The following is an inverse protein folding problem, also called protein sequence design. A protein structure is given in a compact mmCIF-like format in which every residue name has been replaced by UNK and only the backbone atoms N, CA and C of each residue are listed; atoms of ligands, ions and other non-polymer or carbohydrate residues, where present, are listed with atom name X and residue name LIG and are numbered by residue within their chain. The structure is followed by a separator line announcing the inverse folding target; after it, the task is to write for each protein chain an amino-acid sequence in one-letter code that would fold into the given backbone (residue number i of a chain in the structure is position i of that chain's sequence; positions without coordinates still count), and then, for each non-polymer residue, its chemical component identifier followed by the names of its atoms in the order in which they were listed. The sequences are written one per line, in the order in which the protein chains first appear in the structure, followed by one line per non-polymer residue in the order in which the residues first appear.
data_IF_518533168150
#
_entry.id   IF_518533168150
#
_cell.length_a   1.000
_cell.length_b   1.000
_cell.length_c   1.000
_cell.angle_alpha   90.00
_cell.angle_beta   90.00
_cell.angle_gamma   90.00
#
_symmetry.space_group_name_H-M   'P 1'
#
loop_
_entity.id
_entity.type
_entity.pdbx_description
1 polymer ?
#
# COMPACT_ATOMS: atom_id res chain seq x y z
N UNK A 1 -57.98 95.71 -3.42
CA UNK A 1 -56.76 95.58 -2.80
C UNK A 1 -55.86 94.86 -3.23
N UNK A 2 -54.46 94.90 -3.80
CA UNK A 2 -52.89 93.92 -3.33
C UNK A 2 -53.00 92.80 -3.18
N UNK A 3 -52.68 91.89 -4.14
CA UNK A 3 -51.22 91.68 -4.46
C UNK A 3 -51.16 89.99 -4.56
N UNK A 4 -49.93 89.84 -5.61
CA UNK A 4 -49.23 88.42 -5.90
C UNK A 4 -48.60 88.01 -5.24
N UNK A 5 -47.99 86.58 -5.15
CA UNK A 5 -46.85 85.74 -4.93
C UNK A 5 -46.94 85.20 -4.91
N UNK A 6 -46.48 84.28 -5.75
CA UNK A 6 -45.97 83.08 -6.29
C UNK A 6 -45.05 82.31 -5.57
N UNK A 7 -44.85 80.79 -5.10
CA UNK A 7 -44.09 80.63 -4.03
C UNK A 7 -43.78 78.87 -4.14
N UNK A 8 -42.87 78.51 -5.10
CA UNK A 8 -42.35 77.23 -4.93
C UNK A 8 -41.20 76.98 -4.01
N UNK A 9 -42.01 75.10 -3.17
CA UNK A 9 -41.21 75.05 -2.21
C UNK A 9 -39.86 74.40 -2.91
N UNK A 10 -38.92 74.72 -1.98
CA UNK A 10 -37.50 74.01 -2.40
C UNK A 10 -37.21 72.86 -2.21
N UNK A 11 -36.50 71.77 -2.81
CA UNK A 11 -35.97 70.68 -2.49
C UNK A 11 -34.83 70.96 -1.29
N UNK A 12 -35.05 70.03 -0.29
CA UNK A 12 -33.61 70.23 0.81
C UNK A 12 -32.82 69.28 0.47
N UNK A 13 -32.13 69.20 0.01
CA UNK A 13 -30.64 67.51 -0.04
C UNK A 13 -30.53 67.42 1.58
N UNK A 14 -30.66 66.18 2.07
CA UNK A 14 -29.86 65.65 3.59
C UNK A 14 -29.10 64.96 3.16
N UNK A 15 -27.66 65.45 3.73
CA UNK A 15 -26.21 64.91 3.38
C UNK A 15 -26.35 63.80 4.28
N UNK A 16 -26.60 62.37 3.78
CA UNK A 16 -26.64 61.15 4.62
C UNK A 16 -24.97 60.66 4.83
N UNK A 17 -24.29 60.84 5.95
CA UNK A 17 -22.67 60.60 6.44
C UNK A 17 -23.14 59.03 6.46
N UNK A 18 -21.53 58.33 5.39
CA UNK A 18 -21.37 56.95 5.59
C UNK A 18 -21.13 56.66 7.05
N UNK A 19 -21.94 55.49 7.74
CA UNK A 19 -21.22 55.11 8.54
C UNK A 19 -21.27 53.30 8.00
N UNK A 20 -19.45 53.27 8.28
CA UNK A 20 -19.05 51.71 8.10
C UNK A 20 -20.02 51.29 9.00
N UNK A 21 -21.33 50.38 9.21
CA UNK A 21 -21.39 49.26 9.58
C UNK A 21 -20.31 48.01 9.69
N UNK A 22 -19.57 47.82 10.50
CA UNK A 22 -18.49 46.91 11.11
C UNK A 22 -19.79 45.40 11.36
N UNK A 23 -20.38 44.91 10.12
CA UNK A 23 -20.90 43.21 10.14
C UNK A 23 -19.70 42.55 11.12
N UNK A 24 -20.05 42.11 12.27
CA UNK A 24 -19.46 41.14 12.79
C UNK A 24 -20.22 39.54 12.05
N UNK A 25 -19.20 39.28 10.79
CA UNK A 25 -19.36 38.03 10.90
C UNK A 25 -19.42 36.95 11.74
N UNK A 26 -20.57 36.53 12.16
CA UNK A 26 -20.70 35.60 13.31
C UNK A 26 -19.96 34.47 11.86
N UNK A 27 -19.15 33.76 12.26
CA UNK A 27 -18.84 32.35 11.62
C UNK A 27 -19.75 31.50 11.38
N UNK A 28 -20.23 31.22 10.45
CA UNK A 28 -21.25 29.92 10.18
C UNK A 28 -20.44 28.95 10.32
N UNK A 29 -20.82 27.41 11.35
CA UNK A 29 -20.04 26.50 10.73
C UNK A 29 -20.29 26.28 9.60
N UNK A 30 -18.37 25.71 8.92
CA UNK A 30 -18.73 25.04 7.53
C UNK A 30 -19.62 24.01 7.29
N UNK A 31 -20.49 23.91 6.53
CA UNK A 31 -20.81 22.71 6.11
C UNK A 31 -20.22 22.23 6.20
N UNK A 32 -20.51 20.69 7.08
CA UNK A 32 -19.51 19.21 7.51
C UNK A 32 -19.46 18.38 6.13
N UNK A 33 -18.08 18.47 5.63
CA UNK A 33 -17.76 17.97 4.45
C UNK A 33 -17.75 16.46 4.76
N UNK A 34 -18.42 15.45 4.09
CA UNK A 34 -18.41 14.03 4.31
C UNK A 34 -17.09 13.16 3.77
N UNK A 35 -16.11 12.54 5.11
CA UNK A 35 -15.30 11.54 4.64
C UNK A 35 -15.00 10.66 5.44
N UNK A 36 -14.60 9.82 5.36
CA UNK A 36 -14.10 8.30 6.76
C UNK A 36 -13.83 9.57 7.74
N UNK A 37 -14.80 9.29 9.23
CA UNK A 37 -14.92 10.23 9.46
C UNK A 37 -13.52 11.37 10.60
N UNK A 38 -13.77 12.54 9.80
CA UNK A 38 -12.93 13.79 10.11
C UNK A 38 -11.04 13.10 8.71
N UNK A 39 -11.53 12.35 7.85
CA UNK A 39 -10.42 12.12 6.72
C UNK A 39 -10.55 13.17 5.37
N UNK A 40 -9.89 12.14 4.77
CA UNK A 40 -9.61 13.17 3.22
C UNK A 40 -10.02 11.94 2.10
N UNK A 41 -10.10 12.66 0.42
CA UNK A 41 -9.95 11.47 -0.39
C UNK A 41 -8.43 10.91 -0.60
N UNK A 42 -8.41 9.42 -1.07
CA UNK A 42 -7.29 9.29 -1.19
C UNK A 42 -6.09 9.94 -1.87
N UNK A 43 -5.00 10.17 -0.92
CA UNK A 43 -3.95 10.81 -2.41
C UNK A 43 -3.24 10.14 -2.95
N UNK A 44 -3.57 8.91 -2.63
CA UNK A 44 -2.38 7.99 -3.73
C UNK A 44 -3.09 6.71 -4.00
N UNK A 45 -2.71 5.93 -5.01
CA UNK A 45 -2.95 5.02 -5.24
C UNK A 45 -3.00 3.65 -4.67
N UNK A 46 -3.67 2.80 -4.31
CA UNK A 46 -3.69 1.37 -3.47
C UNK A 46 -3.69 0.39 -4.19
N UNK A 47 -2.71 -0.37 -4.73
CA UNK A 47 -2.57 -1.15 -5.88
C UNK A 47 -3.27 -2.57 -4.95
N UNK A 48 -3.12 -2.80 -3.78
CA UNK A 48 -3.74 -3.68 -2.69
C UNK A 48 -4.83 -3.77 -2.21
N UNK A 49 -5.90 -2.14 -2.28
CA UNK A 49 -6.94 -2.14 -1.59
C UNK A 49 -8.13 -2.63 -2.54
N UNK A 50 -8.84 -3.66 -2.01
CA UNK A 50 -10.10 -4.78 -2.08
C UNK A 50 -11.03 -3.93 -1.48
N UNK A 51 -12.43 -3.95 -2.67
CA UNK A 51 -13.72 -3.52 -2.47
C UNK A 51 -14.53 -5.01 -2.23
N UNK A 52 -15.13 -5.53 -0.83
CA UNK A 52 -15.80 -6.74 -0.79
C UNK A 52 -17.55 -6.39 -1.15
N UNK A 53 -17.84 -6.93 -2.74
CA UNK A 53 -19.28 -6.73 -3.01
C UNK A 53 -20.00 -7.81 -3.50
N UNK A 54 -21.69 -7.61 -3.29
CA UNK A 54 -22.24 -8.55 -3.94
C UNK A 54 -21.66 -8.72 -5.04
N UNK A 55 -22.77 -9.56 -5.91
CA UNK A 55 -22.85 -9.83 -7.04
C UNK A 55 -23.57 -8.45 -8.24
N UNK A 56 -24.03 -7.83 -7.65
CA UNK A 56 -24.66 -6.55 -7.83
C UNK A 56 -23.89 -5.24 -8.13
N UNK A 57 -22.33 -5.31 -7.66
CA UNK A 57 -21.42 -4.63 -7.19
C UNK A 57 -21.61 -3.88 -6.33
N UNK A 58 -22.71 -3.79 -5.16
CA UNK A 58 -22.89 -3.72 -4.02
C UNK A 58 -21.95 -3.88 -3.31
N UNK A 59 -21.00 -2.63 -2.55
CA UNK A 59 -19.87 -2.76 -1.53
C UNK A 59 -20.53 -2.96 -0.58
N UNK A 60 -20.24 -3.88 0.42
CA UNK A 60 -20.27 -4.01 2.19
C UNK A 60 -19.00 -4.40 3.17
N UNK A 61 -17.53 -4.64 2.54
CA UNK A 61 -16.75 -4.71 3.26
C UNK A 61 -15.61 -4.00 2.21
N UNK A 62 -14.64 -3.77 3.07
CA UNK A 62 -13.10 -3.44 2.63
C UNK A 62 -12.30 -4.78 2.83
N UNK A 63 -11.03 -4.69 2.61
CA UNK A 63 -9.75 -6.20 2.63
C UNK A 63 -8.45 -5.06 2.19
N UNK A 64 -7.57 -6.32 1.82
CA UNK A 64 -6.36 -5.59 1.41
C UNK A 64 -5.80 -6.93 0.72
N UNK A 65 -5.43 -7.15 -0.29
CA UNK A 65 -4.55 -7.99 -1.46
C UNK A 65 -3.14 -8.18 -0.23
N UNK A 66 -2.90 -9.75 0.01
CA UNK A 66 -1.64 -9.84 0.47
C UNK A 66 -0.91 -10.71 -0.24
N UNK A 67 -1.46 -11.19 -0.91
CA UNK A 67 -0.61 -12.20 -2.32
C UNK A 67 -1.84 -12.29 -3.41
N UNK A 68 -1.33 -12.64 -4.21
CA UNK A 68 -1.87 -12.71 -5.85
C UNK A 68 -3.01 -13.17 -5.65
N UNK A 69 -3.11 -14.27 -4.66
CA UNK A 69 -5.04 -15.14 -4.68
C UNK A 69 -5.36 -14.90 -3.86
N UNK A 70 -4.66 -14.44 -2.46
CA UNK A 70 -5.42 -13.99 -1.33
C UNK A 70 -5.68 -12.79 -0.66
N UNK A 71 -7.06 -12.52 -0.09
CA UNK A 71 -7.27 -10.73 0.36
C UNK A 71 -7.45 -11.17 1.79
N UNK A 72 -7.06 -10.25 2.18
CA UNK A 72 -7.43 -10.35 3.99
C UNK A 72 -8.14 -9.50 4.31
N UNK A 73 -8.97 -10.05 5.07
CA UNK A 73 -10.61 -8.97 5.54
C UNK A 73 -11.04 -9.79 7.02
N UNK A 74 -12.24 -9.11 7.39
CA UNK A 74 -12.42 -9.49 8.95
C UNK A 74 -13.78 -10.85 8.51
N UNK A 75 -13.36 -11.25 9.63
CA UNK A 75 -14.45 -12.68 9.63
C UNK A 75 -16.03 -11.92 9.62
N UNK A 76 -16.34 -11.30 10.23
CA UNK A 76 -17.73 -10.84 10.06
C UNK A 76 -18.04 -10.49 8.84
N UNK A 77 -17.23 -10.16 8.35
CA UNK A 77 -17.87 -9.25 6.70
C UNK A 77 -18.21 -10.83 5.65
N UNK A 78 -17.41 -12.17 6.45
CA UNK A 78 -18.07 -13.53 5.34
C UNK A 78 -18.75 -14.14 6.36
N UNK A 79 -19.05 -13.73 7.34
CA UNK A 79 -20.56 -14.54 7.85
C UNK A 79 -22.21 -14.54 6.97
N UNK A 80 -22.53 -15.66 6.56
CA UNK A 80 -23.70 -15.73 5.86
C UNK A 80 -23.52 -16.03 4.33
N UNK A 81 -22.40 -15.60 3.71
CA UNK A 81 -22.27 -15.17 2.30
C UNK A 81 -22.04 -16.36 1.90
N UNK A 82 -21.89 -16.59 0.47
CA UNK A 82 -21.38 -17.79 -0.45
C UNK A 82 -20.54 -17.40 -1.15
N UNK A 83 -19.43 -18.16 -1.76
CA UNK A 83 -18.36 -17.97 -2.77
C UNK A 83 -19.03 -17.37 -4.24
N UNK A 84 -19.87 -18.15 -4.40
CA UNK A 84 -20.48 -17.48 -5.79
C UNK A 84 -21.07 -16.26 -5.77
N UNK A 85 -21.55 -15.51 -4.10
CA UNK A 85 -22.32 -14.53 -3.89
C UNK A 85 -21.74 -13.19 -3.55
N UNK A 86 -20.17 -13.04 -3.78
CA UNK A 86 -19.26 -12.47 -3.77
C UNK A 86 -18.18 -12.44 -4.62
N UNK A 87 -18.12 -10.98 -5.09
CA UNK A 87 -16.84 -10.57 -6.05
C UNK A 87 -15.97 -9.35 -5.30
N UNK A 88 -14.87 -9.54 -5.86
CA UNK A 88 -13.59 -8.49 -5.05
C UNK A 88 -13.15 -7.71 -6.11
N UNK A 89 -13.39 -6.45 -5.91
CA UNK A 89 -12.91 -5.37 -6.91
C UNK A 89 -11.13 -4.98 -6.08
N UNK A 90 -10.08 -4.82 -6.95
CA UNK A 90 -8.82 -5.05 -6.06
C UNK A 90 -7.82 -4.01 -7.15
N UNK A 91 -7.32 -3.06 -6.70
CA UNK A 91 -6.64 -1.99 -6.89
C UNK A 91 -6.95 -1.16 -7.80
N UNK A 92 -8.15 -0.33 -7.14
CA UNK A 92 -8.82 0.90 -7.48
C UNK A 92 -9.21 1.77 -6.49
N UNK A 93 -9.06 2.97 -6.40
CA UNK A 93 -9.88 3.92 -5.56
C UNK A 93 -11.19 4.13 -5.63
N UNK A 94 -11.83 3.97 -7.03
CA UNK A 94 -13.06 4.01 -7.18
C UNK A 94 -13.69 2.54 -7.17
N UNK A 95 -15.06 2.58 -6.15
CA UNK A 95 -15.15 0.82 -5.76
C UNK A 95 -16.26 0.51 -6.66
N UNK A 96 -16.67 1.55 -8.00
CA UNK A 96 -17.35 1.30 -8.94
C UNK A 96 -16.88 0.83 -10.19
N UNK A 97 -15.46 1.51 -10.18
CA UNK A 97 -14.94 1.30 -11.83
C UNK A 97 -13.23 1.24 -11.21
N UNK A 98 -12.90 0.58 -12.33
CA UNK A 98 -11.40 0.39 -12.42
C UNK A 98 -10.61 -1.27 -11.88
N UNK A 99 -9.61 -0.92 -11.63
CA UNK A 99 -8.96 -2.27 -11.37
C UNK A 99 -9.38 -3.52 -11.67
N UNK A 100 -9.36 -4.73 -10.58
CA UNK A 100 -9.79 -5.93 -11.35
C UNK A 100 -10.97 -6.45 -10.64
N UNK A 101 -11.69 -6.96 -11.03
CA UNK A 101 -13.02 -7.72 -10.51
C UNK A 101 -13.07 -9.13 -10.25
N UNK A 102 -12.52 -9.49 -9.03
CA UNK A 102 -11.66 -11.38 -8.83
C UNK A 102 -13.33 -11.83 -8.51
N UNK A 103 -13.40 -13.58 -8.95
CA UNK A 103 -13.85 -13.86 -8.16
C UNK A 103 -14.14 -14.78 -7.18
N UNK A 104 -14.57 -15.05 -5.79
CA UNK A 104 -13.99 -16.02 -4.98
C UNK A 104 -14.21 -17.49 -5.09
N UNK A 105 -13.18 -18.11 -4.99
CA UNK A 105 -13.21 -19.35 -4.37
C UNK A 105 -13.52 -19.99 -3.56
N UNK A 106 -13.34 -19.41 -2.26
CA UNK A 106 -13.49 -20.08 -0.51
C UNK A 106 -12.49 -18.66 0.27
N UNK A 107 -12.66 -19.18 1.38
CA UNK A 107 -12.20 -18.20 2.64
C UNK A 107 -11.70 -19.44 3.45
N UNK A 108 -10.97 -18.98 4.27
CA UNK A 108 -10.70 -19.30 5.41
C UNK A 108 -10.45 -18.46 7.14
N UNK A 109 -11.14 -18.86 7.62
CA UNK A 109 -10.85 -17.95 8.89
C UNK A 109 -10.35 -18.63 10.39
N UNK A 110 -9.31 -17.49 10.56
CA UNK A 110 -8.68 -17.73 11.64
C UNK A 110 -9.61 -18.33 12.99
N UNK A 111 -10.55 -18.13 13.43
CA UNK A 111 -11.84 -18.44 14.33
C UNK A 111 -11.09 -18.42 16.48
N UNK A 112 -10.00 -16.84 16.15
CA UNK A 112 -10.29 -16.65 17.26
C UNK A 112 -9.89 -14.97 17.15
N UNK A 113 -9.01 -14.45 15.98
CA UNK A 113 -8.98 -12.91 15.87
C UNK A 113 -9.93 -13.00 14.74
N UNK A 114 -10.43 -11.87 14.32
CA UNK A 114 -11.80 -11.33 13.74
C UNK A 114 -11.10 -11.16 12.15
N UNK A 115 -10.18 -12.00 11.78
CA UNK A 115 -9.47 -11.99 10.19
C UNK A 115 -9.54 -13.43 9.01
N UNK A 116 -10.24 -13.22 7.84
CA UNK A 116 -10.64 -13.82 7.28
C UNK A 116 -9.61 -13.96 5.80
N UNK A 117 -9.18 -14.86 5.22
CA UNK A 117 -8.59 -15.20 3.55
C UNK A 117 -9.11 -15.39 3.35
N UNK A 118 -9.47 -14.78 2.04
CA UNK A 118 -10.24 -14.63 1.00
C UNK A 118 -10.09 -15.45 -0.42
N UNK A 119 -9.56 -16.38 -0.39
CA UNK A 119 -8.69 -16.90 -2.02
C UNK A 119 -9.56 -16.74 -3.24
N UNK A 120 -8.67 -15.91 -4.19
CA UNK A 120 -9.56 -15.33 -5.65
C UNK A 120 -8.89 -17.00 -6.57
N UNK A 121 -10.13 -17.08 -7.37
CA UNK A 121 -10.12 -18.12 -8.29
C UNK A 121 -8.90 -18.36 -9.23
N UNK A 122 -8.38 -16.57 -9.26
CA UNK A 122 -7.01 -16.68 -10.68
C UNK A 122 -6.29 -15.56 -9.63
N UNK A 123 -5.20 -15.78 -9.69
CA UNK A 123 -4.02 -14.30 -9.69
C UNK A 123 -4.38 -13.13 -10.01
N UNK A 124 -4.14 -12.00 -9.65
CA UNK A 124 -4.67 -10.76 -10.13
C UNK A 124 -3.45 -10.15 -10.21
N UNK A 125 -3.06 -8.95 -10.88
CA UNK A 125 -1.74 -8.53 -11.49
C UNK A 125 -2.06 -7.49 -10.29
N UNK A 126 -2.34 -6.89 -9.63
CA UNK A 126 -2.39 -6.01 -8.43
C UNK A 126 -1.20 -5.75 -7.80
N UNK A 127 -0.40 -5.38 -7.16
CA UNK A 127 0.71 -5.62 -5.89
C UNK A 127 0.06 -5.86 -4.94
N UNK A 128 0.69 -6.89 -4.12
CA UNK A 128 -0.01 -7.16 -2.85
C UNK A 128 0.14 -6.00 -1.98
N UNK A 129 -0.01 -5.95 -0.70
CA UNK A 129 0.89 -5.23 0.62
C UNK A 129 1.48 -6.93 1.57
N UNK A 130 2.91 -5.97 2.09
CA UNK A 130 2.87 -7.45 2.96
C UNK A 130 2.65 -7.06 4.41
N UNK A 131 2.48 -7.52 5.48
CA UNK A 131 2.30 -7.75 6.66
C UNK A 131 3.21 -6.37 7.70
N UNK A 132 2.89 -5.75 8.17
CA UNK A 132 4.11 -4.82 9.06
C UNK A 132 4.48 -6.10 10.32
N UNK A 133 5.75 -6.26 11.01
CA UNK A 133 5.71 -6.67 11.72
C UNK A 133 5.27 -6.98 13.18
N UNK A 134 5.28 -5.51 13.48
CA UNK A 134 4.58 -4.76 14.71
C UNK A 134 4.08 -3.47 14.36
N UNK A 135 3.13 -3.33 15.23
CA UNK A 135 2.24 -1.75 15.29
C UNK A 135 2.97 -1.38 16.62
N UNK A 136 3.29 -0.42 16.50
CA UNK A 136 4.03 0.17 17.64
C UNK A 136 2.83 1.23 18.57
N UNK A 137 2.86 1.29 19.80
CA UNK A 137 1.82 1.93 20.49
C UNK A 137 2.78 3.86 20.22
N UNK A 138 1.64 5.09 19.99
CA UNK A 138 2.32 5.73 19.77
C UNK A 138 2.75 6.19 18.32
N UNK A 139 2.96 4.98 17.42
CA UNK A 139 2.93 5.06 16.26
C UNK A 139 1.56 5.84 14.99
N UNK A 140 1.88 6.95 14.27
CA UNK A 140 0.56 6.95 13.58
C UNK A 140 0.49 5.76 12.50
N UNK A 141 -0.96 5.61 12.28
CA UNK A 141 -1.55 4.51 11.20
C UNK A 141 -2.51 4.99 10.10
N UNK A 142 -2.42 4.53 8.81
CA UNK A 142 -3.64 5.20 8.08
C UNK A 142 -4.49 4.59 7.88
N UNK A 143 -5.93 5.01 8.17
CA UNK A 143 -7.19 4.41 7.96
C UNK A 143 -7.63 3.93 6.35
N UNK A 144 -7.60 3.08 5.72
CA UNK A 144 -8.58 3.58 4.01
C UNK A 144 -9.79 2.77 4.20
N UNK A 145 -10.94 2.89 3.32
CA UNK A 145 -12.14 2.51 2.96
C UNK A 145 -13.18 3.61 2.33
N UNK A 146 -14.25 2.59 2.38
CA UNK A 146 -15.69 3.45 1.43
C UNK A 146 -17.01 3.25 2.57
N UNK A 147 -16.39 2.95 3.93
CA UNK A 147 -17.98 3.15 4.74
C UNK A 147 -18.77 4.41 4.96
N UNK A 148 -19.67 4.81 5.68
CA UNK A 148 -19.80 6.37 5.84
C UNK A 148 -19.14 6.88 6.44
N UNK A 149 -19.55 8.33 6.14
CA UNK A 149 -18.73 9.15 6.60
C UNK A 149 -19.84 10.06 7.56
N UNK A 150 -20.81 9.77 7.90
CA UNK A 150 -21.56 10.55 8.95
C UNK A 150 -22.53 9.01 9.08
N UNK A 151 -22.76 8.91 10.69
CA UNK A 151 -23.73 8.49 11.26
C UNK A 151 -23.82 9.67 12.28
N UNK A 152 -25.43 9.49 12.81
CA UNK A 152 -25.94 10.08 13.41
C UNK A 152 -26.52 9.30 14.31
N UNK A 153 -26.37 9.38 15.86
CA UNK A 153 -26.92 8.87 16.93
C UNK A 153 -28.51 8.92 16.41
N UNK A 154 -29.51 7.69 16.80
CA UNK A 154 -30.65 7.54 16.48
C UNK A 154 -31.42 7.72 14.84
N UNK A 155 -29.86 8.02 13.65
CA UNK A 155 -30.61 8.47 12.22
C UNK A 155 -29.63 7.59 11.51
N UNK A 156 -29.98 7.12 10.32
CA UNK A 156 -29.03 6.14 9.26
C UNK A 156 -28.28 6.80 9.19
N UNK A 157 -27.03 6.62 8.81
CA UNK A 157 -25.88 6.57 7.99
C UNK A 157 -26.14 7.50 6.77
N UNK A 158 -25.40 8.49 6.37
CA UNK A 158 -25.41 9.42 5.19
C UNK A 158 -24.59 8.05 4.24
N UNK A 159 -24.91 8.43 2.90
CA UNK A 159 -24.28 7.72 1.84
C UNK A 159 -22.46 7.66 1.49
N UNK A 160 -22.42 6.15 1.49
CA UNK A 160 -20.78 5.82 1.85
C UNK A 160 -20.19 6.59 0.10
N UNK A 161 -19.20 6.99 0.31
CA UNK A 161 -18.23 7.44 -0.72
C UNK A 161 -17.84 6.67 -1.80
N UNK A 162 -17.95 7.01 -3.52
CA UNK A 162 -17.27 6.25 -4.30
C UNK A 162 -16.01 6.32 -4.63
N UNK A 163 -15.25 7.13 -4.15
CA UNK A 163 -13.88 7.40 -3.74
C UNK A 163 -13.36 6.59 -2.73
N UNK A 164 -12.29 6.28 -2.42
CA UNK A 164 -11.41 5.74 -1.44
C UNK A 164 -11.07 6.66 -0.55
N UNK A 165 -11.43 7.09 0.54
CA UNK A 165 -10.81 7.65 1.62
C UNK A 165 -9.91 7.47 2.62
N UNK A 166 -9.10 8.20 2.85
CA UNK A 166 -8.37 7.65 4.23
C UNK A 166 -8.41 9.21 5.27
N UNK A 167 -7.40 8.05 5.97
CA UNK A 167 -7.60 9.22 7.34
C UNK A 167 -6.37 8.71 8.48
N UNK A 168 -5.66 9.66 9.23
CA UNK A 168 -4.02 9.05 9.83
C UNK A 168 -4.80 9.13 11.37
N UNK A 169 -4.58 8.47 12.50
CA UNK A 169 -4.86 8.06 13.25
C UNK A 169 -3.58 7.59 14.28
N UNK A 170 -3.59 8.03 15.66
CA UNK A 170 -2.51 7.66 16.59
C UNK A 170 -3.09 5.82 16.79
N UNK A 171 -2.06 5.32 17.05
CA UNK A 171 -2.25 4.22 18.25
C UNK A 171 -2.46 4.31 19.20
N UNK A 172 -3.12 3.54 20.06
CA UNK A 172 -2.88 3.41 21.58
C UNK A 172 -2.39 2.35 22.22
N UNK A 173 -2.08 2.08 23.45
CA UNK A 173 -1.66 0.64 24.39
C UNK A 173 -3.04 0.33 24.16
N UNK A 174 -2.96 -1.53 23.74
CA UNK A 174 -3.25 -2.33 24.14
C UNK A 174 -4.81 -1.87 25.17
N UNK A 175 -3.91 -2.18 26.47
CA UNK A 175 -4.62 -1.79 27.79
C UNK A 175 -5.94 -0.29 27.47
N UNK A 176 -5.60 0.56 26.25
CA UNK A 176 -6.24 1.60 26.31
C UNK A 176 -7.69 0.99 26.38
N UNK A 177 -7.62 0.08 25.28
CA UNK A 177 -9.10 -0.75 24.66
C UNK A 177 -9.77 -2.15 25.71
N UNK A 178 -9.05 -2.42 26.16
CA UNK A 178 -9.67 -3.48 27.51
C UNK A 178 -9.06 -4.99 27.36
N UNK A 179 -7.90 -4.72 26.94
CA UNK A 179 -6.92 -6.11 26.47
C UNK A 179 -7.30 -7.45 25.80
N UNK A 180 -7.29 -7.41 24.86
CA UNK A 180 -7.42 -8.12 24.13
C UNK A 180 -6.78 -8.46 22.72
N UNK A 181 -5.96 -9.62 22.47
CA UNK A 181 -4.23 -9.79 22.45
C UNK A 181 -3.85 -10.43 20.82
N UNK A 182 -5.72 -9.63 20.63
CA UNK A 182 -4.69 -9.80 18.72
C UNK A 182 -6.01 -8.52 18.30
N UNK A 183 -6.14 -7.40 19.10
CA UNK A 183 -6.30 -6.22 19.05
C UNK A 183 -5.34 -5.07 18.80
N UNK A 184 -5.37 -3.94 17.48
CA UNK A 184 -4.85 -2.96 17.96
C UNK A 184 -5.77 -1.72 18.36
N UNK A 185 -5.50 -1.02 19.49
CA UNK A 185 -6.57 0.09 19.43
C UNK A 185 -5.87 1.64 18.96
N UNK A 186 -7.00 2.16 18.58
CA UNK A 186 -6.87 3.74 17.59
C UNK A 186 -7.82 4.53 19.06
N UNK A 187 -6.57 5.93 18.84
CA UNK A 187 -7.27 7.02 19.36
C UNK A 187 -7.75 7.64 18.55
N UNK A 188 -9.83 7.62 18.67
CA UNK A 188 -10.30 7.84 17.56
C UNK A 188 -11.13 9.60 18.33
N UNK A 189 -10.67 10.07 19.17
CA UNK A 189 -10.87 11.04 19.82
C UNK A 189 -11.27 12.62 19.53
N UNK A 190 -10.95 12.64 18.35
CA UNK A 190 -11.15 13.74 17.41
C UNK A 190 -12.32 13.48 16.20
N UNK A 191 -12.74 12.65 16.37
CA UNK A 191 -13.49 12.51 15.43
C UNK A 191 -13.78 11.08 14.31
N UNK A 192 -12.06 11.12 14.52
CA UNK A 192 -11.27 10.10 13.36
C UNK A 192 -11.84 8.99 13.79
N UNK A 193 -12.39 8.17 12.53
CA UNK A 193 -12.60 7.05 12.95
C UNK A 193 -13.15 6.30 11.62
N UNK A 194 -12.99 4.88 11.50
CA UNK A 194 -13.99 4.34 10.06
C UNK A 194 -15.71 3.97 11.02
N UNK A 195 -16.00 3.49 9.81
CA UNK A 195 -17.40 3.26 10.21
C UNK A 195 -18.06 1.89 9.02
N UNK A 196 -19.24 2.32 9.15
CA UNK A 196 -20.05 0.81 8.34
C UNK A 196 -19.93 0.87 6.87
N UNK A 197 -18.99 -0.64 6.55
CA UNK A 197 -18.74 -0.62 5.08
C UNK A 197 -17.14 -0.58 5.21
N UNK A 198 -16.39 0.33 6.36
CA UNK A 198 -14.80 -0.45 6.26
C UNK A 198 -14.29 -1.30 7.09
N UNK A 199 -15.27 -1.79 7.84
CA UNK A 199 -15.35 -3.38 8.02
C UNK A 199 -14.27 -4.43 7.20
N UNK A 200 -12.82 -4.87 7.96
CA UNK A 200 -12.02 -5.84 6.84
C UNK A 200 -11.18 -4.63 6.52
N UNK A 201 -11.55 -3.58 5.77
CA UNK A 201 -10.44 -2.58 5.47
C UNK A 201 -9.16 -2.14 6.15
N UNK A 202 -8.17 -1.91 5.26
CA UNK A 202 -6.71 -2.50 6.01
C UNK A 202 -6.69 -0.59 6.66
N UNK A 203 -5.86 -0.76 7.67
CA UNK A 203 -4.70 -0.09 8.73
C UNK A 203 -3.64 -0.24 7.98
N UNK A 204 -2.58 0.94 7.74
CA UNK A 204 -1.63 1.26 7.38
C UNK A 204 -0.30 1.27 7.94
N UNK A 205 0.65 0.96 8.22
CA UNK A 205 2.16 1.57 9.20
C UNK A 205 2.83 1.87 7.77
N UNK A 206 3.73 3.27 7.78
CA UNK A 206 4.83 3.27 7.02
C UNK A 206 4.75 4.73 6.89
N UNK A 207 4.80 4.86 5.33
CA UNK A 207 5.00 6.49 4.63
C UNK A 207 4.74 6.11 3.35
N UNK A 208 3.82 7.13 2.88
CA UNK A 208 3.67 6.99 1.00
C UNK A 208 5.02 5.82 0.33
N UNK A 209 4.26 5.30 -0.40
CA UNK A 209 5.41 4.18 -0.84
C UNK A 209 5.90 2.64 -0.11
N UNK A 210 5.97 3.18 0.95
CA UNK A 210 6.33 1.73 2.26
C UNK A 210 5.53 1.78 2.60
N UNK A 211 4.14 1.15 2.42
CA UNK A 211 2.88 1.04 3.37
C UNK A 211 3.04 -0.51 3.99
N UNK A 212 2.84 -0.55 4.77
CA UNK A 212 2.61 -2.65 5.49
C UNK A 212 1.48 -2.66 5.84
N UNK A 213 0.78 -3.87 5.99
CA UNK A 213 -0.42 -3.80 6.86
C UNK A 213 -0.37 -4.05 7.79
N UNK A 214 -0.86 -3.31 8.98
CA UNK A 214 -1.22 -3.33 10.64
C UNK A 214 -1.83 -3.88 10.86
N UNK A 215 -3.35 -3.81 10.35
CA UNK A 215 -4.26 -4.26 10.86
C UNK A 215 -5.62 -4.49 9.63
N UNK A 216 -6.51 -5.01 10.11
CA UNK A 216 -7.96 -5.18 9.88
C UNK A 216 -9.32 -4.27 10.11
N UNK A 217 -9.66 -3.68 9.84
CA UNK A 217 -11.33 -2.97 10.73
C UNK A 217 -12.22 -4.24 11.07
N UNK A 218 -12.15 -4.43 12.46
CA UNK A 218 -12.85 -5.47 13.28
C UNK A 218 -14.15 -4.73 13.85
N UNK A 219 -14.15 -3.71 15.00
CA UNK A 219 -15.27 -3.47 15.47
C UNK A 219 -14.88 -2.33 16.59
N UNK A 220 -16.18 -1.61 16.83
CA UNK A 220 -16.01 -0.48 17.08
C UNK A 220 -18.07 -0.02 17.64
N UNK A 221 -17.34 1.32 18.25
CA UNK A 221 -19.35 1.76 18.98
C UNK A 221 -20.16 2.07 17.68
N UNK A 222 -21.51 1.37 18.26
CA UNK A 222 -22.57 1.70 17.50
C UNK A 222 -22.90 2.77 16.69
N UNK A 223 -22.57 3.88 17.40
CA UNK A 223 -22.21 5.52 16.76
C UNK A 223 -20.68 5.35 16.68
N UNK A 224 -20.57 5.62 15.19
CA UNK A 224 -18.96 5.29 14.90
C UNK A 224 -18.40 7.14 15.46
N UNK A 225 -17.39 6.97 15.86
CA UNK A 225 -16.42 8.35 15.99
C UNK A 225 -16.56 8.77 17.48
N UNK A 226 -17.33 7.40 18.32
CA UNK A 226 -17.78 8.18 19.88
C UNK A 226 -17.39 7.24 20.87
N UNK A 227 -16.34 6.47 20.51
CA UNK A 227 -15.72 5.58 20.55
C UNK A 227 -13.80 4.95 20.54
N UNK A 228 -13.25 4.62 20.53
CA UNK A 228 -12.00 3.52 20.53
C UNK A 228 -12.61 2.18 19.53
N UNK A 229 -11.99 2.37 18.23
CA UNK A 229 -12.57 1.19 17.56
C UNK A 229 -11.89 0.49 17.53
N UNK A 230 -11.63 -1.13 16.97
CA UNK A 230 -10.70 -2.16 17.44
C UNK A 230 -10.55 -2.83 16.03
N UNK A 231 -9.16 -2.63 16.12
CA UNK A 231 -8.47 -3.84 14.57
C UNK A 231 -7.84 -4.46 14.93
N UNK A 232 -8.35 -5.98 13.99
CA UNK A 232 -7.70 -7.45 14.39
C UNK A 232 -6.51 -7.37 13.79
N UNK A 233 -5.40 -7.83 14.84
CA UNK A 233 -3.72 -7.66 14.62
C UNK A 233 -3.22 -8.92 14.01
N UNK A 234 -2.69 -8.90 12.87
CA UNK A 234 -2.16 -10.10 11.54
C UNK A 234 -0.63 -9.80 11.75
N UNK A 235 -0.57 -9.61 13.14
CA UNK A 235 1.22 -10.13 13.36
C UNK A 235 1.04 -11.51 14.66
N UNK A 236 2.54 -11.50 14.70
CA UNK A 236 2.47 -12.54 15.48
C UNK A 236 2.18 -13.99 15.60
N UNK A 237 1.07 -14.41 16.47
CA UNK A 237 0.32 -16.07 15.57
C UNK A 237 -0.17 -15.76 14.74
N UNK A 238 -1.03 -14.93 14.58
CA UNK A 238 -2.05 -14.56 13.09
C UNK A 238 -1.43 -14.60 12.18
N UNK A 239 0.01 -14.08 12.02
CA UNK A 239 0.70 -14.14 11.17
C UNK A 239 1.44 -15.38 10.79
N UNK A 240 1.68 -16.25 11.56
CA UNK A 240 2.22 -17.58 11.65
C UNK A 240 0.75 -18.46 10.61
N UNK A 241 -0.34 -18.26 11.30
CA UNK A 241 -1.40 -18.84 10.89
C UNK A 241 -1.89 -17.97 9.42
N UNK A 242 -2.11 -16.69 9.02
CA UNK A 242 -1.77 -16.40 7.11
C UNK A 242 -0.31 -17.13 6.49
N UNK A 243 0.65 -17.24 6.87
CA UNK A 243 1.68 -18.11 6.35
C UNK A 243 1.40 -19.52 5.77
N UNK A 244 0.54 -20.17 6.98
CA UNK A 244 0.46 -21.01 6.68
C UNK A 244 -0.62 -21.80 5.95
N UNK A 245 -1.90 -20.59 5.66
CA UNK A 245 -2.88 -20.29 4.36
C UNK A 245 -2.27 -20.41 3.08
N UNK A 246 -1.89 -19.59 3.08
CA UNK A 246 -1.46 -18.22 1.99
C UNK A 246 -0.45 -18.45 1.68
N UNK A 247 0.49 -18.99 2.26
CA UNK A 247 2.25 -19.17 2.03
C UNK A 247 3.06 -17.91 2.66
N UNK A 248 4.65 -18.16 2.64
CA UNK A 248 4.61 -17.13 3.42
C UNK A 248 4.61 -15.57 2.60
N UNK A 249 4.50 -14.60 2.74
CA UNK A 249 4.99 -13.12 2.61
C UNK A 249 5.75 -13.41 1.46
N UNK A 250 5.45 -12.84 0.39
CA UNK A 250 6.48 -12.69 -0.81
C UNK A 250 7.40 -11.46 0.19
N UNK A 251 9.08 -11.33 -0.08
CA UNK A 251 9.76 -10.24 0.74
C UNK A 251 9.17 -9.11 0.61
N UNK A 252 9.01 -8.12 1.57
CA UNK A 252 8.50 -7.14 1.23
C UNK A 252 8.66 -5.94 0.50
N UNK A 253 7.25 -5.98 -0.42
CA UNK A 253 7.68 -5.06 -1.62
C UNK A 253 7.74 -3.65 -1.12
N UNK A 254 8.98 -3.37 -0.63
CA UNK A 254 9.10 -2.04 -0.17
C UNK A 254 9.54 -1.38 -2.14
N UNK A 255 8.98 -1.13 -2.91
CA UNK A 255 9.10 0.18 -3.66
C UNK A 255 10.64 -0.47 -4.67
N UNK A 256 10.46 -1.44 -5.30
CA UNK A 256 11.61 -2.29 -5.41
C UNK A 256 11.92 -1.63 -7.10
N UNK A 257 12.50 -0.47 -7.11
CA UNK A 257 12.39 0.23 -8.39
C UNK A 257 13.03 -0.36 -9.62
N UNK A 258 13.72 -1.80 -9.28
CA UNK A 258 13.89 -2.25 -10.39
C UNK A 258 12.63 -3.07 -11.49
N UNK A 259 11.72 -3.75 -10.08
CA UNK A 259 10.75 -4.45 -10.67
C UNK A 259 9.92 -4.52 -11.75
N UNK A 260 9.77 -5.07 -13.02
CA UNK A 260 9.55 -5.08 -14.39
C UNK A 260 10.34 -3.83 -15.01
N UNK A 261 11.18 -3.31 -15.04
CA UNK A 261 11.98 -2.15 -15.43
C UNK A 261 12.69 -3.08 -16.43
N UNK A 262 12.88 -2.25 -17.60
CA UNK A 262 13.91 -2.29 -18.75
C UNK A 262 15.29 -2.37 -18.20
N UNK A 263 15.83 -3.83 -18.32
CA UNK A 263 17.02 -4.58 -18.39
C UNK A 263 17.87 -5.04 -19.73
N UNK A 264 18.83 -4.66 -19.95
CA UNK A 264 19.71 -4.99 -21.05
C UNK A 264 21.24 -5.47 -19.91
N UNK A 265 21.73 -6.63 -20.83
CA UNK A 265 22.88 -7.14 -20.27
C UNK A 265 23.51 -7.96 -21.16
N UNK A 266 24.32 -8.79 -20.93
CA UNK A 266 25.24 -9.82 -21.38
C UNK A 266 24.27 -10.92 -21.75
N UNK A 267 24.86 -11.52 -23.45
CA UNK A 267 24.21 -12.65 -23.84
C UNK A 267 23.60 -13.78 -22.64
N UNK A 268 22.65 -13.90 -22.83
CA UNK A 268 21.96 -15.07 -22.04
C UNK A 268 22.22 -16.40 -22.13
N UNK A 269 22.33 -17.65 -20.96
CA UNK A 269 22.86 -18.94 -21.42
C UNK A 269 21.80 -19.40 -22.79
N UNK A 270 20.55 -19.25 -22.72
CA UNK A 270 19.46 -19.50 -23.01
C UNK A 270 18.36 -18.77 -23.74
N UNK A 271 17.20 -18.57 -24.78
CA UNK A 271 16.49 -18.09 -24.33
C UNK A 271 15.12 -17.63 -23.43
N UNK A 272 15.32 -18.41 -22.26
CA UNK A 272 14.32 -18.55 -21.61
C UNK A 272 14.91 -17.31 -20.09
N UNK A 273 16.29 -17.46 -20.00
CA UNK A 273 17.42 -17.27 -18.87
C UNK A 273 18.00 -15.86 -19.05
N UNK A 274 17.04 -14.71 -19.97
CA UNK A 274 17.10 -13.28 -20.33
C UNK A 274 17.20 -12.47 -19.02
N UNK A 275 17.50 -11.16 -19.25
CA UNK A 275 17.93 -10.41 -18.19
C UNK A 275 17.06 -9.68 -17.18
N UNK A 276 15.37 -9.69 -17.93
CA UNK A 276 14.27 -9.84 -17.42
C UNK A 276 13.67 -10.68 -16.58
N UNK A 277 14.74 -11.98 -16.16
CA UNK A 277 14.27 -12.72 -15.47
C UNK A 277 15.27 -12.10 -13.64
N UNK A 278 15.58 -11.43 -14.21
CA UNK A 278 16.13 -10.89 -12.73
C UNK A 278 16.02 -9.37 -12.49
N UNK A 279 14.57 -9.34 -12.60
CA UNK A 279 13.72 -8.16 -12.27
C UNK A 279 12.10 -8.02 -11.99
N UNK A 280 11.59 -9.58 -12.56
CA UNK A 280 10.63 -10.01 -12.27
C UNK A 280 9.73 -10.03 -11.24
N UNK A 281 10.92 -9.80 -10.20
CA UNK A 281 9.83 -9.86 -8.55
C UNK A 281 9.71 -11.29 -8.36
N UNK A 282 10.68 -12.65 -8.64
CA UNK A 282 10.48 -13.89 -8.87
C UNK A 282 11.29 -14.73 -8.58
N UNK A 283 11.56 -15.62 -7.08
CA UNK A 283 12.46 -16.41 -6.95
C UNK A 283 12.09 -17.86 -7.16
N UNK A 284 10.66 -17.71 -7.22
CA UNK A 284 9.97 -19.19 -7.53
C UNK A 284 9.34 -19.99 -8.71
N UNK A 285 9.66 -19.41 -9.89
CA UNK A 285 9.78 -20.13 -10.89
C UNK A 285 10.30 -21.38 -11.73
N UNK A 286 11.53 -22.00 -10.59
CA UNK A 286 12.34 -23.05 -10.94
C UNK A 286 13.70 -22.84 -11.37
N UNK A 287 14.16 -23.26 -12.00
CA UNK A 287 15.96 -23.00 -12.71
C UNK A 287 15.59 -22.15 -13.63
N UNK A 288 14.60 -22.06 -14.09
CA UNK A 288 14.29 -20.81 -15.65
C UNK A 288 14.13 -19.33 -15.33
N UNK A 289 13.93 -19.33 -13.99
CA UNK A 289 13.79 -17.96 -13.52
C UNK A 289 14.72 -16.83 -13.07
N UNK A 290 15.74 -16.77 -13.83
CA UNK A 290 16.74 -16.56 -13.44
C UNK A 290 17.57 -15.56 -14.70
N UNK A 291 18.39 -14.45 -14.44
CA UNK A 291 19.13 -14.63 -15.73
C UNK A 291 20.23 -15.19 -15.37
N UNK A 292 20.66 -16.07 -16.57
CA UNK A 292 22.07 -16.48 -16.60
C UNK A 292 23.13 -16.03 -17.65
N UNK A 293 24.47 -16.06 -17.37
CA UNK A 293 25.26 -15.37 -18.37
C UNK A 293 26.47 -15.97 -18.37
N UNK A 294 26.92 -16.82 -19.40
CA UNK A 294 28.53 -17.38 -19.92
C UNK A 294 29.73 -16.63 -20.44
N UNK A 295 29.00 -15.62 -20.55
CA UNK A 295 29.48 -14.28 -21.53
C UNK A 295 31.31 -13.99 -20.89
N UNK A 296 32.34 -13.16 -21.62
CA UNK A 296 33.46 -13.13 -20.99
C UNK A 296 32.90 -12.00 -19.89
N UNK A 297 32.91 -10.65 -20.27
CA UNK A 297 32.22 -10.35 -19.16
C UNK A 297 30.84 -10.23 -18.99
N UNK A 298 29.92 -10.57 -17.85
CA UNK A 298 28.66 -10.79 -17.47
C UNK A 298 28.79 -9.42 -16.37
N UNK A 299 27.28 -8.71 -17.37
CA UNK A 299 26.82 -7.50 -17.02
C UNK A 299 25.17 -7.78 -16.69
N UNK A 300 24.35 -7.11 -16.13
CA UNK A 300 22.93 -6.81 -15.83
C UNK A 300 22.99 -5.50 -15.55
N UNK A 301 22.24 -4.16 -16.15
CA UNK A 301 21.94 -2.92 -15.85
C UNK A 301 19.98 -2.98 -16.17
N UNK A 302 19.87 -2.03 -14.85
CA UNK A 302 18.74 -1.43 -15.06
C UNK A 302 18.50 0.04 -15.10
N UNK A 303 17.56 0.00 -15.90
CA UNK A 303 16.68 1.57 -16.31
C UNK A 303 15.69 1.49 -15.02
N UNK A 304 15.81 2.19 -14.21
CA UNK A 304 14.73 2.96 -13.21
C UNK A 304 13.15 3.73 -13.90
N UNK A 305 13.97 4.64 -14.67
CA UNK A 305 13.01 5.43 -15.58
C UNK A 305 13.15 7.05 -14.98
N UNK A 306 13.79 6.99 -13.56
CA UNK A 306 14.08 8.61 -13.35
C UNK A 306 15.06 8.53 -12.55
N UNK A 307 15.90 9.53 -11.94
CA UNK A 307 16.84 9.73 -10.74
C UNK A 307 16.15 9.48 -9.43
N UNK A 308 16.47 8.54 -8.43
CA UNK A 308 15.99 8.33 -7.63
C UNK A 308 16.62 8.36 -6.49
N UNK A 309 16.72 8.83 -5.03
CA UNK A 309 18.03 8.80 -4.04
C UNK A 309 18.14 7.00 -3.30
N UNK A 310 18.79 6.50 -4.05
CA UNK A 310 18.63 5.17 -3.72
C UNK A 310 19.72 4.72 -2.45
N UNK A 311 18.71 3.82 -1.61
CA UNK A 311 19.53 3.49 -0.03
C UNK A 311 19.79 2.60 -0.08
N UNK A 312 19.22 1.32 -0.72
CA UNK A 312 19.55 -0.25 -1.26
C UNK A 312 19.94 -0.84 -2.14
N UNK A 313 20.57 -1.88 -2.69
CA UNK A 313 20.78 -3.00 -3.26
C UNK A 313 20.41 -4.11 -3.02
N UNK A 314 19.75 -5.29 -3.90
CA UNK A 314 19.49 -6.02 -3.50
C UNK A 314 19.91 -7.14 -4.83
N UNK A 315 20.88 -8.56 -4.11
CA UNK A 315 21.11 -9.68 -4.88
C UNK A 315 20.66 -10.73 -4.36
N UNK A 316 19.49 -11.53 -5.18
CA UNK A 316 19.56 -13.10 -5.18
C UNK A 316 20.38 -13.73 -5.90
N UNK A 317 20.97 -14.83 -5.39
CA UNK A 317 21.68 -15.45 -6.12
C UNK A 317 21.23 -16.81 -6.25
N UNK A 318 22.20 -18.10 -6.82
CA UNK A 318 21.03 -19.49 -7.16
C UNK A 318 20.09 -20.06 -6.18
N UNK A 319 20.94 -19.86 -5.23
CA UNK A 319 20.31 -20.35 -3.95
C UNK A 319 19.17 -19.64 -3.14
N UNK A 320 18.93 -18.31 -3.36
CA UNK A 320 17.68 -17.67 -3.06
C UNK A 320 16.66 -18.10 -3.94
N UNK A 321 16.28 -19.21 -5.47
CA UNK A 321 16.05 -19.33 -6.51
C UNK A 321 15.84 -20.92 -6.60
N UNK A 322 16.75 -21.43 -5.08
CA UNK A 322 16.36 -23.00 -4.99
C UNK A 322 17.27 -23.92 -5.36
N UNK A 323 18.24 -23.00 -6.35
CA UNK A 323 19.77 -24.26 -6.79
C UNK A 323 20.51 -23.82 -5.76
N UNK A 324 21.31 -25.26 -5.56
CA UNK A 324 22.65 -25.61 -4.75
C UNK A 324 23.09 -24.18 -4.54
N UNK A 325 23.64 -23.90 -2.88
CA UNK A 325 24.49 -22.77 -2.78
C UNK A 325 25.88 -22.57 -3.20
N UNK A 326 26.62 -23.66 -4.13
CA UNK A 326 27.60 -23.79 -4.84
C UNK A 326 27.59 -22.98 -5.99
N UNK A 327 26.74 -22.71 -6.79
CA UNK A 327 26.42 -21.77 -7.61
C UNK A 327 25.53 -20.34 -7.25
N UNK A 328 26.14 -19.81 -5.98
CA UNK A 328 25.90 -18.46 -5.55
C UNK A 328 27.09 -18.09 -6.27
N UNK A 329 26.90 -16.40 -6.74
CA UNK A 329 27.97 -15.70 -7.28
C UNK A 329 28.89 -15.20 -6.00
N UNK A 330 29.87 -15.33 -6.75
CA UNK A 330 30.84 -15.74 -5.19
C UNK A 330 31.92 -13.89 -5.61
N UNK A 331 31.72 -13.45 -6.41
CA UNK A 331 32.62 -11.72 -6.64
C UNK A 331 31.87 -11.26 -7.69
N UNK A 332 31.53 -10.00 -7.51
CA UNK A 332 30.65 -8.79 -8.11
C UNK A 332 31.00 -8.19 -7.73
N UNK A 333 30.97 -6.68 -8.70
CA UNK A 333 30.84 -5.19 -8.31
C UNK A 333 29.41 -4.85 -8.40
N UNK A 334 28.83 -3.90 -7.55
CA UNK A 334 27.59 -3.38 -7.97
C UNK A 334 28.26 -1.62 -8.04
N UNK A 335 27.36 -0.76 -9.14
CA UNK A 335 27.41 -0.30 -9.56
C UNK A 335 25.71 1.64 -10.14
N UNK A 336 26.22 2.50 -9.27
CA UNK A 336 24.90 3.47 -10.13
C UNK A 336 25.68 4.30 -10.66
N UNK A 337 24.40 4.81 -12.07
CA UNK A 337 24.49 6.07 -12.79
C UNK A 337 23.30 6.69 -13.26
N UNK A 338 24.10 8.06 -13.33
CA UNK A 338 22.72 8.81 -13.76
C UNK A 338 21.98 9.09 -15.09
N UNK A 339 23.17 8.41 -16.36
CA UNK A 339 23.27 8.71 -17.59
C UNK A 339 23.05 7.36 -18.17
N UNK A 340 22.95 6.25 -17.60
CA UNK A 340 23.65 4.83 -18.26
C UNK A 340 25.16 4.62 -18.79
N UNK A 341 25.72 5.77 -18.79
CA UNK A 341 26.90 5.24 -19.61
C UNK A 341 27.99 5.85 -18.43
N UNK A 342 28.10 6.80 -17.47
CA UNK A 342 28.84 7.20 -16.59
C UNK A 342 29.12 6.56 -15.47
N UNK A 343 29.75 5.83 -14.94
CA UNK A 343 29.34 4.25 -13.65
C UNK A 343 30.23 4.78 -12.59
N UNK A 344 29.57 4.78 -11.04
CA UNK A 344 30.12 4.80 -9.97
C UNK A 344 30.13 3.45 -9.18
N UNK A 345 31.02 2.93 -8.97
CA UNK A 345 30.85 1.49 -7.86
C UNK A 345 30.84 1.83 -6.85
N UNK A 346 29.68 1.51 -6.42
CA UNK A 346 28.96 1.59 -4.88
C UNK A 346 29.31 0.48 -3.90
N UNK A 347 29.07 -0.69 -4.24
CA UNK A 347 29.95 -2.07 -3.71
C UNK A 347 30.74 -2.82 -4.23
N UNK A 348 32.04 -3.58 -3.90
CA UNK A 348 32.81 -4.78 -4.54
C UNK A 348 32.62 -6.06 -3.89
N UNK A 349 32.19 -6.88 -3.87
CA UNK A 349 31.80 -7.79 -3.05
C UNK A 349 32.55 -9.33 -3.88
N UNK A 350 33.33 -9.67 -2.79
CA UNK A 350 34.54 -10.79 -3.05
C UNK A 350 34.44 -11.93 -1.68
N UNK A 351 33.92 -13.20 -2.41
CA UNK A 351 33.92 -14.35 -1.62
C UNK A 351 32.65 -14.58 -1.05
N UNK A 352 31.71 -13.95 -1.71
CA UNK A 352 30.50 -13.89 -1.24
C UNK A 352 29.55 -15.66 -0.98
N UNK A 353 28.99 -16.06 -0.23
CA UNK A 353 28.67 -17.62 0.27
C UNK A 353 27.04 -16.89 0.64
N UNK A 354 26.75 -16.10 0.18
CA UNK A 354 25.41 -15.98 1.14
C UNK A 354 24.28 -16.04 -0.42
N UNK A 355 22.93 -16.48 -0.41
CA UNK A 355 21.67 -16.72 -1.36
C UNK A 355 21.68 -15.57 -1.45
N UNK A 356 21.11 -14.21 -0.63
CA UNK A 356 21.25 -13.13 -0.97
C UNK A 356 21.92 -12.40 -0.14
N UNK A 357 22.33 -10.88 -1.07
CA UNK A 357 23.17 -10.45 -0.43
C UNK A 357 22.83 -8.86 -0.72
N UNK A 358 22.69 -7.72 0.40
CA UNK A 358 22.26 -6.48 0.62
C UNK A 358 23.44 -5.69 0.45
N UNK A 359 23.03 -4.04 0.08
CA UNK A 359 24.07 -3.19 0.65
C UNK A 359 23.71 -1.71 0.42
N UNK A 360 23.97 -1.09 1.74
CA UNK A 360 23.14 0.14 1.58
C UNK A 360 24.02 1.06 1.00
N UNK A 361 23.21 2.13 0.22
CA UNK A 361 24.11 2.90 -0.47
C UNK A 361 23.23 4.39 -0.17
N UNK A 362 23.82 5.51 -0.57
CA UNK A 362 23.39 6.83 -0.46
C UNK A 362 23.52 7.39 -1.62
N UNK A 363 23.26 7.58 -2.73
CA UNK A 363 23.23 7.85 -4.29
C UNK A 363 22.01 8.16 -5.01
N UNK A 364 21.96 9.50 -5.77
CA UNK A 364 20.74 9.55 -6.63
C UNK A 364 20.96 8.74 -7.82
N UNK A 365 20.85 8.19 -8.37
CA UNK A 365 20.58 7.64 -9.70
C UNK A 365 19.21 7.12 -10.76
N UNK A 366 19.78 7.00 -12.13
CA UNK A 366 18.58 6.51 -12.64
C UNK A 366 18.78 5.00 -12.63
N UNK A 367 20.19 4.60 -13.10
CA UNK A 367 20.58 3.59 -13.51
C UNK A 367 21.58 2.44 -12.35
N UNK A 368 21.27 0.90 -12.19
CA UNK A 368 21.87 0.36 -11.84
C UNK A 368 22.41 -0.71 -12.57
N UNK A 369 23.68 -1.32 -12.31
CA UNK A 369 23.92 -2.71 -12.72
C UNK A 369 25.18 -3.29 -11.88
N UNK A 370 25.04 -4.10 -12.28
CA UNK A 370 25.71 -5.71 -11.05
C UNK A 370 26.22 -6.27 -12.35
N UNK A 371 27.83 -6.17 -11.97
CA UNK A 371 29.08 -7.05 -12.81
C UNK A 371 29.38 -8.05 -12.15
N UNK A 372 29.38 -9.78 -12.40
CA UNK A 372 29.87 -10.54 -12.66
C UNK A 372 31.11 -11.16 -12.76
N UNK A 373 32.32 -10.58 -11.82
CA UNK A 373 33.32 -11.25 -11.87
C UNK A 373 33.71 -12.85 -11.56
N UNK A 374 33.01 -13.79 -10.68
CA UNK A 374 33.65 -14.81 -10.32
C UNK A 374 31.91 -15.57 -10.38
N UNK A 375 31.44 -16.61 -10.69
CA UNK A 375 30.12 -16.54 -10.63
C UNK A 375 29.36 -17.52 -10.06
N UNK A 376 30.30 -18.84 -9.27
CA UNK A 376 30.13 -19.46 -8.98
C UNK A 376 31.17 -19.83 -7.39
N UNK A 377 31.19 -20.46 -6.31
CA UNK A 377 31.60 -21.07 -5.25
C UNK A 377 33.44 -21.99 -5.82
N UNK A 378 32.77 -22.60 -6.77
CA UNK A 378 33.72 -23.48 -7.54
C UNK A 378 34.71 -22.56 -8.11
N UNK A 379 34.97 -21.29 -8.65
CA UNK A 379 35.47 -20.20 -9.45
C UNK A 379 34.90 -20.89 -10.93
N UNK A 380 33.51 -21.40 -10.98
CA UNK A 380 32.91 -21.73 -12.43
C UNK A 380 32.41 -19.95 -13.05
N UNK A 381 32.86 -19.79 -14.13
CA UNK A 381 32.34 -18.49 -14.39
C UNK A 381 31.07 -18.02 -15.04
N UNK A 382 29.97 -18.66 -14.78
CA UNK A 382 28.72 -18.37 -14.75
C UNK A 382 27.65 -17.65 -14.06
N UNK A 383 27.47 -16.65 -14.34
CA UNK A 383 26.19 -15.83 -13.54
C UNK A 383 25.10 -16.65 -13.44
N UNK A 384 24.33 -16.28 -12.11
CA UNK A 384 23.27 -17.01 -12.30
C UNK A 384 22.32 -16.06 -11.23
N UNK A 385 21.50 -15.17 -11.67
CA UNK A 385 20.74 -14.51 -10.45
C UNK A 385 19.08 -14.05 -10.73
N UNK A 386 18.75 -14.76 -9.87
CA UNK A 386 17.14 -14.68 -9.50
C UNK A 386 16.81 -13.23 -9.51
N UNK A 387 17.27 -12.13 -8.65
CA UNK A 387 16.69 -10.76 -8.64
C UNK A 387 18.05 -9.59 -8.13
N UNK A 388 17.75 -8.76 -8.74
CA UNK A 388 18.43 -7.31 -8.48
C UNK A 388 17.96 -6.34 -8.93
N UNK A 389 17.86 -5.92 -7.23
CA UNK A 389 16.45 -5.10 -6.67
C UNK A 389 16.94 -3.62 -6.73
N UNK A 390 16.38 -2.83 -6.47
CA UNK A 390 16.75 -1.29 -5.92
C UNK A 390 15.76 -0.59 -4.97
N UNK A 391 16.01 -0.47 -4.04
CA UNK A 391 14.98 0.51 -3.25
C UNK A 391 15.22 1.74 -2.84
N UNK A 392 14.81 3.02 -2.63
CA UNK A 392 14.99 4.47 -2.09
C UNK A 392 14.65 4.55 -0.47
#
# INVERSE_FOLDING_TARGET
MRGMVKGLPVAVAVLILAGSAVTSATAQPDPLTPNIIGGVDATENYSFMASMQGNSGGHFCGGALIRPTWVLTAEHCMAGEVPSGVQIRIGSNNRNSGGTVAKVRRWVNHGNADTSLVELTAPVSQQPISIAPVVAPGSTVRLLGWGATTCNPGGGCGGAPTNLRQVDVPVLSDSACGTDQWTICLDNKDGKSACYGDSGGPLLVGTPGNWRLGGDTSGGPAVCGTARFYYAEPQGSVNTWINSVAGPDAPPVGNNLALNKPATGSAACNANEGVAKAVNGSVSGGNSDKWCSVAGTKSLQVDLGSGHALKKLVVKHASAGGESATFDTRDFDLAVSADGTTWTTVAAVRGNTSGTTEHAINNTARHVRLTVITGAQSGANVARVYEFEAYA
#
